data_IF_631781532050
#
_entry.id   IF_631781532050
#
_cell.length_a   1.000
_cell.length_b   1.000
_cell.length_c   1.000
_cell.angle_alpha   90.00
_cell.angle_beta   90.00
_cell.angle_gamma   90.00
#
_symmetry.space_group_name_H-M   'P 1'
#
loop_
_entity.id
_entity.type
_entity.pdbx_description
1 polymer ?
#
# COMPACT_ATOMS: atom_id res chain seq x y z
N UNK A 1 -21.53 16.12 13.38
CA UNK A 1 -20.69 15.08 12.53
C UNK A 1 -19.10 15.08 12.59
N UNK A 2 -18.20 14.49 13.15
CA UNK A 2 -16.96 14.31 12.65
C UNK A 2 -16.94 14.17 11.07
N UNK A 3 -16.31 14.99 10.40
CA UNK A 3 -16.34 14.21 8.86
C UNK A 3 -15.63 12.80 8.63
N UNK A 4 -16.37 12.16 8.24
CA UNK A 4 -15.38 10.65 8.80
C UNK A 4 -14.26 11.35 7.36
N UNK A 5 -13.27 10.55 7.88
CA UNK A 5 -12.42 10.43 7.17
C UNK A 5 -12.06 9.76 6.20
N UNK A 6 -11.79 10.31 4.97
CA UNK A 6 -11.34 9.74 3.77
C UNK A 6 -10.23 9.47 3.19
N UNK A 7 -9.87 9.04 2.98
CA UNK A 7 -8.38 8.22 2.12
C UNK A 7 -8.06 8.85 0.74
N UNK A 8 -7.43 9.57 0.29
CA UNK A 8 -7.07 9.85 -1.09
C UNK A 8 -5.92 10.45 -1.02
N UNK A 9 -5.63 10.86 -2.53
CA UNK A 9 -4.59 11.07 -2.57
C UNK A 9 -3.42 10.49 -2.92
N UNK A 10 -2.37 10.48 -2.78
CA UNK A 10 -0.58 9.61 -2.57
C UNK A 10 -0.33 9.04 -1.30
N UNK A 11 -0.73 7.90 -1.00
CA UNK A 11 -0.60 7.19 0.53
C UNK A 11 0.52 6.16 -0.03
N UNK A 12 1.92 6.37 0.48
CA UNK A 12 2.52 5.48 0.33
C UNK A 12 2.84 4.31 1.14
N UNK A 13 2.84 3.36 0.22
CA UNK A 13 3.01 1.75 1.46
C UNK A 13 4.57 2.03 2.00
N UNK A 14 4.87 2.47 3.02
CA UNK A 14 6.49 2.36 3.34
C UNK A 14 7.61 1.31 3.73
N UNK A 15 8.26 1.31 2.92
CA UNK A 15 9.87 0.11 3.14
C UNK A 15 10.21 0.52 4.38
N UNK A 16 10.11 -0.62 5.36
CA UNK A 16 10.96 -0.96 6.67
C UNK A 16 12.58 -1.49 6.21
N UNK A 17 13.19 -0.50 6.49
CA UNK A 17 15.02 -0.56 7.02
C UNK A 17 14.83 -1.82 8.10
N UNK A 18 15.86 -2.63 8.10
CA UNK A 18 16.73 -3.39 8.67
C UNK A 18 17.90 -3.31 8.56
N UNK A 19 18.71 -3.67 9.71
CA UNK A 19 19.97 -3.84 10.31
C UNK A 19 20.66 -4.92 9.93
N UNK A 20 22.07 -5.32 9.59
CA UNK A 20 22.56 -6.82 9.15
C UNK A 20 22.29 -7.70 10.30
N UNK A 21 21.85 -7.39 11.87
CA UNK A 21 21.35 -8.51 12.65
C UNK A 21 20.01 -9.02 11.98
N UNK A 22 19.12 -7.92 10.71
CA UNK A 22 17.53 -8.03 11.09
C UNK A 22 16.70 -7.52 11.85
N UNK A 23 17.19 -6.87 12.92
CA UNK A 23 16.63 -5.79 14.02
C UNK A 23 16.09 -4.78 13.08
N UNK A 24 14.77 -3.62 13.26
CA UNK A 24 14.40 -2.56 12.62
C UNK A 24 15.62 -1.53 12.78
N UNK A 25 15.98 -0.58 11.39
CA UNK A 25 16.84 0.03 11.46
C UNK A 25 16.06 1.60 12.16
N UNK A 26 15.43 1.31 13.02
CA UNK A 26 14.38 2.88 13.34
C UNK A 26 15.40 4.11 12.66
N UNK A 27 16.80 4.77 12.71
CA UNK A 27 17.07 5.80 12.25
C UNK A 27 16.95 6.08 10.97
N UNK A 28 17.16 4.87 10.42
CA UNK A 28 16.65 4.64 8.71
C UNK A 28 15.49 4.77 8.45
N UNK A 29 14.60 4.69 9.18
CA UNK A 29 12.94 4.32 9.13
C UNK A 29 12.12 5.96 9.73
N UNK A 30 13.06 6.70 10.57
CA UNK A 30 12.99 7.52 10.25
C UNK A 30 13.09 8.78 9.63
N UNK A 31 14.40 8.39 9.05
CA UNK A 31 14.57 9.47 7.79
C UNK A 31 14.10 9.04 6.37
N UNK A 32 13.61 7.84 6.47
CA UNK A 32 12.70 7.12 5.15
C UNK A 32 11.28 8.00 5.60
N UNK A 33 10.54 7.77 6.58
CA UNK A 33 8.94 8.21 7.04
C UNK A 33 8.70 10.07 6.74
N UNK A 34 10.20 10.94 7.32
CA UNK A 34 10.20 12.26 7.06
C UNK A 34 10.16 12.89 5.54
N UNK A 35 11.06 12.29 5.42
CA UNK A 35 11.20 12.33 3.51
C UNK A 35 9.99 11.89 2.86
N UNK A 36 9.11 10.91 3.35
CA UNK A 36 7.89 11.28 2.81
C UNK A 36 6.74 12.22 2.86
N UNK A 37 6.77 12.21 4.28
CA UNK A 37 5.81 13.05 4.86
C UNK A 37 5.99 14.79 4.40
N UNK A 38 7.47 14.71 4.07
CA UNK A 38 7.65 16.25 3.38
C UNK A 38 7.18 16.18 1.72
N UNK A 39 7.27 14.92 0.97
CA UNK A 39 6.35 15.26 -0.30
C UNK A 39 5.24 15.86 -0.33
N UNK A 40 4.96 16.90 -1.29
CA UNK A 40 3.79 17.32 -1.54
C UNK A 40 2.78 16.75 -2.61
N UNK A 41 1.67 16.37 -1.70
CA UNK A 41 0.54 15.61 -2.14
C UNK A 41 0.85 13.89 -1.72
N UNK A 42 1.45 13.66 -0.71
CA UNK A 42 1.49 12.89 0.22
C UNK A 42 0.28 13.23 1.10
N UNK A 43 -0.83 12.48 1.32
CA UNK A 43 -1.93 12.60 2.18
C UNK A 43 -1.95 11.45 3.37
N UNK A 44 -1.46 10.95 3.61
CA UNK A 44 -0.98 9.83 4.37
C UNK A 44 0.03 8.79 4.25
N UNK A 45 0.47 7.55 5.21
CA UNK A 45 1.44 6.45 4.91
C UNK A 45 1.01 5.46 5.69
N UNK A 46 1.17 4.35 4.65
CA UNK A 46 0.56 2.67 5.34
C UNK A 46 1.81 2.57 5.47
N UNK A 47 1.77 1.68 6.94
CA UNK A 47 3.14 1.05 8.16
C UNK A 47 2.40 -0.18 8.00
N UNK A 48 3.55 -1.11 8.27
CA UNK A 48 3.00 -2.64 8.43
C UNK A 48 2.54 -3.15 7.13
N UNK A 49 2.95 -2.46 6.01
CA UNK A 49 2.24 -3.16 4.67
C UNK A 49 2.82 -4.77 4.38
N UNK A 50 3.00 -5.23 2.33
CA UNK A 50 3.80 -6.41 1.91
C UNK A 50 4.87 -5.14 1.88
N UNK A 51 5.42 -3.99 1.83
CA UNK A 51 6.55 -3.68 1.42
C UNK A 51 7.17 -3.35 2.74
N UNK A 52 6.45 -3.01 4.04
CA UNK A 52 7.64 -3.48 4.57
C UNK A 52 7.64 -4.41 5.65
N UNK A 53 7.74 -5.90 4.38
CA UNK A 53 7.67 -7.16 5.31
C UNK A 53 6.99 -7.73 6.15
N UNK A 54 6.12 -7.22 6.06
CA UNK A 54 4.68 -7.40 7.52
C UNK A 54 4.61 -9.06 7.97
N UNK A 55 5.13 -9.47 6.81
CA UNK A 55 5.30 -11.48 7.01
C UNK A 55 6.09 -11.96 7.75
N UNK A 56 7.37 -11.56 8.04
CA UNK A 56 8.47 -11.25 8.61
C UNK A 56 8.61 -10.93 10.10
N UNK A 57 7.54 -9.96 10.35
CA UNK A 57 7.71 -8.91 11.54
C UNK A 57 6.56 -9.98 12.60
N UNK A 58 7.36 -10.11 14.26
CA UNK A 58 6.33 -10.15 15.07
C UNK A 58 5.53 -9.55 15.72
N UNK A 59 4.34 -9.90 16.58
CA UNK A 59 3.58 -8.81 17.11
C UNK A 59 3.88 -7.74 17.34
N UNK A 60 5.13 -7.74 18.16
CA UNK A 60 5.74 -6.69 19.05
C UNK A 60 6.79 -5.61 18.20
N UNK A 61 7.13 -6.33 16.94
CA UNK A 61 7.87 -5.68 16.13
C UNK A 61 6.57 -4.81 15.11
N UNK A 62 6.03 -5.44 14.90
CA UNK A 62 4.59 -4.73 13.86
C UNK A 62 4.01 -3.56 14.74
N UNK A 63 4.25 -3.75 16.03
CA UNK A 63 3.49 -2.30 16.88
C UNK A 63 4.60 -1.89 17.13
N UNK A 64 5.87 -1.84 17.15
CA UNK A 64 6.88 -1.03 17.21
C UNK A 64 7.50 -0.58 16.27
N UNK A 65 7.04 -0.49 14.95
CA UNK A 65 7.09 -0.20 14.12
C UNK A 65 6.07 0.87 13.38
N UNK A 66 4.95 0.68 14.07
CA UNK A 66 3.84 1.59 13.62
C UNK A 66 4.00 2.64 14.99
N UNK A 67 4.55 2.62 16.09
CA UNK A 67 4.66 3.08 16.76
C UNK A 67 5.71 4.74 17.02
N UNK A 68 6.69 3.93 15.63
CA UNK A 68 8.24 4.92 15.77
C UNK A 68 7.44 5.40 14.58
N UNK A 69 6.59 5.33 13.47
CA UNK A 69 6.30 6.01 12.62
C UNK A 69 5.25 6.98 13.39
N UNK A 70 4.51 6.82 14.05
CA UNK A 70 3.07 7.81 14.40
C UNK A 70 4.13 8.54 15.40
N UNK A 71 5.33 8.29 16.39
CA UNK A 71 5.90 9.19 16.71
C UNK A 71 7.00 10.11 15.49
N UNK A 72 7.37 9.67 14.73
CA UNK A 72 7.75 10.55 14.21
C UNK A 72 7.13 11.51 13.00
N UNK A 73 5.91 10.80 12.51
CA UNK A 73 5.08 11.83 11.50
C UNK A 73 3.74 11.70 11.51
N UNK A 74 3.37 11.45 12.33
CA UNK A 74 1.58 10.98 13.42
C UNK A 74 0.86 12.41 13.34
N UNK A 75 1.58 13.05 13.78
CA UNK A 75 1.13 14.89 13.63
C UNK A 75 0.99 15.58 12.33
N UNK A 76 1.22 14.58 11.29
CA UNK A 76 1.83 15.40 9.88
C UNK A 76 0.45 14.79 8.77
N UNK A 77 0.99 13.58 8.69
CA UNK A 77 0.39 12.86 8.19
C UNK A 77 -0.89 11.45 9.24
N UNK A 78 -1.98 11.13 8.58
CA UNK A 78 -2.63 10.02 8.78
C UNK A 78 -1.70 8.61 8.61
N UNK A 79 -1.37 7.67 10.00
CA UNK A 79 -0.76 6.61 9.34
C UNK A 79 -2.14 5.10 9.13
N UNK A 80 -2.29 4.77 8.40
CA UNK A 80 -2.89 3.24 7.97
C UNK A 80 -1.86 2.39 8.28
N UNK A 81 -2.21 1.50 9.58
CA UNK A 81 -1.92 0.52 9.87
C UNK A 81 -2.49 -1.08 8.92
N UNK A 82 -1.32 -1.47 8.52
CA UNK A 82 -1.71 -2.83 7.80
C UNK A 82 -1.96 -4.30 8.99
N UNK A 83 -3.29 -4.84 8.68
CA UNK A 83 -3.74 -6.06 9.58
C UNK A 83 -3.60 -7.38 8.53
N UNK A 84 -2.03 -8.07 8.58
CA UNK A 84 -1.89 -9.10 8.06
C UNK A 84 -1.59 -10.40 9.06
N UNK A 85 -2.99 -11.20 9.02
CA UNK A 85 -3.18 -12.71 9.64
C UNK A 85 -3.98 -13.12 8.40
N UNK A 86 -4.01 -14.69 8.95
CA UNK A 86 -4.85 -15.79 8.70
C UNK A 86 -5.75 -16.34 9.21
N UNK A 87 -6.06 -15.54 10.48
CA UNK A 87 -7.33 -15.83 11.76
C UNK A 87 -8.01 -14.66 11.97
N UNK A 88 -9.16 -14.55 12.18
CA UNK A 88 -10.01 -13.26 12.37
C UNK A 88 -9.55 -13.06 13.91
N UNK A 89 -9.86 -14.10 15.20
CA UNK A 89 -9.45 -13.47 16.08
C UNK A 89 -7.95 -12.48 16.10
N UNK A 90 -6.60 -13.03 15.45
CA UNK A 90 -5.90 -12.49 15.30
C UNK A 90 -5.53 -11.15 14.88
N UNK A 91 -6.14 -11.22 13.67
CA UNK A 91 -6.70 -9.59 12.94
C UNK A 91 -7.19 -8.48 13.76
N UNK A 92 -8.63 -8.72 14.89
CA UNK A 92 -9.23 -8.35 15.95
C UNK A 92 -8.16 -7.97 17.08
N UNK A 93 -7.41 -9.05 17.48
CA UNK A 93 -6.33 -8.34 18.11
C UNK A 93 -5.06 -7.76 17.72
N UNK A 94 -4.84 -7.73 16.44
CA UNK A 94 -3.49 -6.78 15.84
C UNK A 94 -4.91 -5.10 15.37
N UNK A 95 -5.61 -5.27 14.90
CA UNK A 95 -6.30 -4.40 14.94
C UNK A 95 -7.02 -3.33 16.19
N UNK A 96 -6.65 -3.92 17.65
CA UNK A 96 -6.96 -3.59 18.45
C UNK A 96 -5.46 -2.66 18.98
N UNK A 97 -4.87 -3.58 18.77
CA UNK A 97 -2.79 -2.82 19.00
C UNK A 97 -3.16 -1.79 18.00
N UNK A 98 -2.81 -1.84 16.67
CA UNK A 98 -3.22 -0.32 15.91
C UNK A 98 -3.97 0.28 16.23
N UNK A 99 -5.14 0.59 17.26
CA UNK A 99 -5.83 1.23 17.62
C UNK A 99 -4.87 2.03 19.07
N UNK A 100 -4.93 1.64 19.59
CA UNK A 100 -4.28 1.35 20.99
C UNK A 100 -2.99 2.57 20.57
N UNK A 101 -1.64 2.07 19.27
CA UNK A 101 -0.66 2.96 18.90
C UNK A 101 -1.52 4.27 18.50
N UNK A 102 -2.15 3.83 18.18
CA UNK A 102 -2.61 5.59 17.27
C UNK A 102 -3.06 5.63 16.12
N UNK A 103 -3.17 4.42 15.78
CA UNK A 103 -3.57 4.38 14.17
C UNK A 103 -4.46 5.09 13.41
N UNK A 104 -4.82 5.69 12.07
CA UNK A 104 -5.57 6.78 12.05
C UNK A 104 -6.36 5.61 11.12
N UNK A 105 -5.93 4.81 10.94
CA UNK A 105 -6.85 3.30 9.84
C UNK A 105 -6.38 2.34 9.73
N UNK A 106 -7.06 0.92 9.32
CA UNK A 106 -6.52 -0.24 9.35
C UNK A 106 -6.22 -0.42 7.41
N UNK A 107 -4.95 -1.26 7.30
CA UNK A 107 -5.71 -1.58 6.30
C UNK A 107 -5.56 -3.70 5.96
N UNK A 108 -6.77 -4.10 5.76
CA UNK A 108 -7.20 -4.96 6.07
C UNK A 108 -6.52 -6.39 5.07
N UNK A 109 -5.60 -6.71 5.53
CA UNK A 109 -5.48 -8.18 4.25
C UNK A 109 -6.59 -9.12 4.36
N UNK A 110 -6.90 -9.78 3.08
CA UNK A 110 -7.29 -11.04 3.01
C UNK A 110 -6.60 -12.55 3.97
N UNK A 111 -7.14 -12.87 4.17
CA UNK A 111 -6.46 -14.16 4.83
C UNK A 111 -6.48 -15.56 3.75
N UNK A 112 -4.54 -15.77 4.01
CA UNK A 112 -4.08 -16.81 2.90
C UNK A 112 -4.77 -18.34 2.43
N UNK A 113 -5.56 -17.95 3.40
CA UNK A 113 -6.63 -19.17 3.68
C UNK A 113 -7.80 -18.91 2.44
N UNK A 114 -8.12 -18.08 2.24
CA UNK A 114 -9.09 -17.74 1.59
C UNK A 114 -8.91 -18.16 -0.17
N UNK A 115 -7.20 -18.14 -0.53
CA UNK A 115 -6.97 -18.91 -1.65
C UNK A 115 -7.55 -20.39 -2.33
N UNK A 116 -7.95 -21.31 -1.01
CA UNK A 116 -9.21 -22.77 -0.86
C UNK A 116 -10.28 -22.26 -1.37
N UNK A 117 -10.57 -21.10 -1.97
CA UNK A 117 -11.99 -21.01 -2.48
C UNK A 117 -13.28 -20.30 -2.27
N UNK A 118 -12.70 -19.25 -1.53
CA UNK A 118 -13.89 -18.21 -0.42
C UNK A 118 -13.94 -17.36 -1.29
N UNK A 119 -14.05 -17.42 -2.39
CA UNK A 119 -14.67 -16.66 -3.54
C UNK A 119 -15.91 -17.51 -3.66
N UNK A 120 -16.45 -18.50 -3.49
CA UNK A 120 -17.99 -19.09 -3.51
C UNK A 120 -18.31 -19.11 -2.23
N UNK A 121 -17.62 -18.25 -0.91
CA UNK A 121 -18.06 -18.07 0.56
C UNK A 121 -18.28 -16.75 0.39
N UNK A 122 -18.76 -15.55 -0.17
CA UNK A 122 -18.27 -14.34 0.16
C UNK A 122 -18.87 -13.91 1.62
N UNK A 123 -19.70 -14.63 2.49
CA UNK A 123 -20.40 -14.53 3.88
C UNK A 123 -18.75 -14.61 4.35
N UNK A 124 -17.50 -15.16 4.28
CA UNK A 124 -16.30 -15.60 5.01
C UNK A 124 -16.04 -13.90 4.86
N UNK A 125 -15.78 -13.37 4.04
CA UNK A 125 -14.95 -12.32 3.70
C UNK A 125 -15.91 -11.02 4.62
N UNK A 126 -17.02 -10.80 4.71
CA UNK A 126 -17.65 -10.35 5.34
C UNK A 126 -17.99 -10.39 6.56
N UNK A 127 -18.01 -11.65 6.72
CA UNK A 127 -17.65 -11.77 8.53
C UNK A 127 -16.30 -11.65 9.66
N UNK A 128 -15.59 -11.71 8.61
CA UNK A 128 -14.05 -11.35 9.20
C UNK A 128 -14.02 -9.72 9.01
N UNK A 129 -14.10 -8.55 7.92
CA UNK A 129 -14.41 -7.49 7.65
C UNK A 129 -15.47 -6.87 9.26
N UNK A 130 -16.53 -7.77 9.07
CA UNK A 130 -17.93 -7.43 9.98
C UNK A 130 -17.05 -7.53 12.09
N UNK A 131 -16.32 -8.44 11.95
CA UNK A 131 -16.10 -8.59 13.62
C UNK A 131 -14.13 -7.56 13.23
N UNK A 132 -14.11 -7.21 13.01
CA UNK A 132 -12.84 -6.20 12.77
C UNK A 132 -13.80 -4.71 13.31
N UNK A 133 -14.51 -4.54 12.15
CA UNK A 133 -15.05 -3.06 12.74
C UNK A 133 -16.24 -3.24 14.14
N UNK A 134 -16.02 -4.54 14.64
CA UNK A 134 -17.03 -4.57 15.66
C UNK A 134 -16.04 -4.61 17.21
N UNK A 135 -14.94 -4.81 16.61
CA UNK A 135 -14.03 -4.54 17.68
C UNK A 135 -13.00 -2.94 17.67
N UNK A 136 -13.28 -2.67 16.81
CA UNK A 136 -12.29 -1.48 17.12
C UNK A 136 -13.21 -0.05 15.99
N UNK A 137 -13.30 1.25 16.36
CA UNK A 137 -13.62 1.99 15.89
C UNK A 137 -12.99 2.97 14.66
N UNK A 138 -12.27 2.55 13.73
CA UNK A 138 -11.34 2.90 12.85
C UNK A 138 -11.99 2.70 11.78
N UNK A 139 -11.79 3.61 10.81
CA UNK A 139 -11.66 3.46 9.12
C UNK A 139 -11.07 2.16 8.71
N UNK A 140 -11.85 1.31 7.86
CA UNK A 140 -11.17 0.43 7.33
C UNK A 140 -11.15 0.38 5.68
N UNK A 141 -9.23 -0.15 5.13
CA UNK A 141 -9.42 -0.37 3.84
C UNK A 141 -9.49 -1.62 3.65
N UNK A 142 -9.80 -2.00 2.52
CA UNK A 142 -10.25 -3.59 2.22
C UNK A 142 -8.67 -3.42 0.85
N UNK A 143 -8.10 -4.38 1.02
CA UNK A 143 -7.29 -4.95 0.23
C UNK A 143 -7.57 -5.94 -0.42
N UNK A 144 -7.83 -5.46 -1.90
CA UNK A 144 -8.02 -5.98 -3.54
C UNK A 144 -6.91 -6.77 -3.56
N UNK A 145 -6.50 -8.24 -4.03
CA UNK A 145 -5.88 -8.63 -4.94
C UNK A 145 -6.23 -9.29 -6.17
N UNK A 146 -5.74 -9.54 -6.72
CA UNK A 146 -5.65 -10.00 -8.02
C UNK A 146 -7.15 -11.68 -7.90
N UNK A 147 -7.82 -11.59 -9.01
CA UNK A 147 -9.01 -12.97 -8.37
C UNK A 147 -8.33 -14.24 -8.97
N UNK A 148 -7.65 -14.16 -9.87
CA UNK A 148 -6.60 -15.51 -9.90
C UNK A 148 -5.41 -15.80 -8.87
N UNK A 149 -5.37 -14.74 -7.77
CA UNK A 149 -4.58 -15.61 -7.14
C UNK A 149 -5.26 -15.80 -5.84
N UNK A 150 -6.53 -16.54 -6.05
CA UNK A 150 -7.96 -16.84 -4.93
C UNK A 150 -7.85 -16.65 -3.45
N UNK A 151 -7.23 -15.04 -3.16
CA UNK A 151 -7.81 -14.46 -2.43
C UNK A 151 -8.07 -12.89 -2.47
N UNK A 152 -8.55 -12.56 -4.03
CA UNK A 152 -8.86 -11.64 -4.63
C UNK A 152 -10.62 -11.31 -3.83
N UNK A 153 -11.41 -10.55 -3.97
CA UNK A 153 -12.69 -10.42 -3.75
C UNK A 153 -13.44 -10.47 -5.15
N UNK A 154 -14.56 -10.53 -5.22
CA UNK A 154 -15.37 -10.49 -6.09
C UNK A 154 -15.97 -9.39 -6.66
N UNK A 155 -16.31 -8.23 -7.43
CA UNK A 155 -17.30 -7.54 -7.62
C UNK A 155 -18.48 -6.94 -6.14
N UNK A 156 -19.14 -8.47 -6.88
CA UNK A 156 -20.26 -8.41 -5.86
C UNK A 156 -19.70 -8.62 -3.89
N UNK A 157 -18.61 -9.41 -3.63
CA UNK A 157 -17.92 -9.27 -2.62
C UNK A 157 -17.75 -8.08 -1.81
N UNK A 158 -17.09 -7.42 -2.92
CA UNK A 158 -16.37 -6.16 -2.35
C UNK A 158 -17.73 -5.02 -2.67
N UNK A 159 -18.95 -5.17 -3.03
CA UNK A 159 -20.33 -4.30 -2.76
C UNK A 159 -20.56 -4.53 -1.64
N UNK A 160 -20.53 -5.67 -1.03
CA UNK A 160 -21.44 -6.34 0.30
C UNK A 160 -20.23 -6.11 1.52
N UNK A 161 -18.79 -5.90 0.83
CA UNK A 161 -18.34 -5.34 2.38
C UNK A 161 -18.33 -3.85 2.24
N UNK A 162 -18.92 -2.77 1.42
CA UNK A 162 -19.13 -1.28 1.69
C UNK A 162 -20.30 -1.21 2.39
N UNK A 163 -21.13 -2.11 3.20
CA UNK A 163 -22.56 -1.95 3.44
C UNK A 163 -21.59 -1.88 5.17
N UNK A 164 -20.42 -2.47 5.24
CA UNK A 164 -19.76 -2.28 6.60
C UNK A 164 -19.33 -0.81 6.76
N UNK A 165 -20.07 0.31 7.93
CA UNK A 165 -19.77 1.49 7.83
C UNK A 165 -18.16 2.38 8.10
N UNK A 166 -17.74 1.07 8.68
CA UNK A 166 -16.12 1.51 8.77
C UNK A 166 -15.42 1.32 7.61
N UNK A 167 -16.09 0.31 6.62
CA UNK A 167 -15.28 0.31 5.16
C UNK A 167 -15.31 1.57 4.63
N UNK A 168 -13.98 2.38 4.25
CA UNK A 168 -14.11 3.65 3.69
C UNK A 168 -13.10 4.17 2.70
N UNK A 169 -12.55 2.96 2.33
CA UNK A 169 -12.07 3.02 0.60
C UNK A 169 -11.50 0.95 0.56
N UNK A 170 -11.12 1.04 -0.50
CA UNK A 170 -10.60 0.16 -1.23
C UNK A 170 -9.11 0.23 -1.80
N UNK A 171 -8.14 -0.72 -1.63
CA UNK A 171 -6.73 -0.33 -1.98
C UNK A 171 -6.98 -1.89 -3.07
N UNK A 172 -7.10 -1.05 -4.45
CA UNK A 172 -7.50 -1.74 -5.29
C UNK A 172 -5.89 -2.45 -6.35
N UNK A 173 -5.68 -3.88 -6.28
CA UNK A 173 -4.63 -4.49 -6.62
C UNK A 173 -5.20 -5.97 -7.18
N UNK A 174 -6.44 -5.38 -8.13
CA UNK A 174 -6.29 -6.67 -9.50
C UNK A 174 -5.18 -6.38 -10.40
N UNK A 175 -4.28 -6.08 -10.35
CA UNK A 175 -3.28 -6.06 -11.33
C UNK A 175 -3.50 -6.26 -12.63
N UNK A 176 -5.18 -5.88 -13.29
CA UNK A 176 -5.30 -6.10 -14.95
C UNK A 176 -6.46 -4.40 -14.92
N UNK A 177 -6.12 -3.70 -15.73
CA UNK A 177 -7.09 -2.69 -15.78
C UNK A 177 -8.75 -2.62 -16.01
N UNK A 178 -9.34 -3.93 -16.84
CA UNK A 178 -10.02 -4.00 -17.03
C UNK A 178 -10.83 -4.70 -15.65
N UNK A 179 -10.12 -5.63 -14.98
CA UNK A 179 -10.98 -6.01 -13.26
C UNK A 179 -10.62 -4.80 -12.59
N UNK A 180 -9.61 -3.58 -12.51
CA UNK A 180 -9.84 -2.23 -11.70
C UNK A 180 -10.81 -1.73 -12.41
N UNK A 181 -10.78 -1.53 -13.57
CA UNK A 181 -12.51 -0.41 -14.08
C UNK A 181 -13.59 -1.18 -13.41
N UNK A 182 -13.77 -2.56 -13.84
CA UNK A 182 -14.97 -3.43 -13.65
C UNK A 182 -15.60 -3.09 -11.60
N UNK A 183 -14.20 -2.72 -10.75
CA UNK A 183 -14.38 -3.12 -9.46
C UNK A 183 -14.72 -1.36 -9.07
N UNK A 184 -14.08 -0.42 -9.70
CA UNK A 184 -14.15 0.99 -9.63
C UNK A 184 -15.89 1.28 -9.94
N UNK A 185 -16.01 0.81 -11.02
CA UNK A 185 -17.75 0.70 -11.18
C UNK A 185 -18.89 0.17 -10.27
N UNK A 186 -18.53 -0.72 -10.00
CA UNK A 186 -19.01 -2.01 -8.86
C UNK A 186 -19.08 -0.85 -7.54
N UNK A 187 -18.17 -0.61 -7.16
CA UNK A 187 -18.66 0.16 -5.87
C UNK A 187 -18.87 1.53 -5.99
N UNK A 188 -18.73 2.13 -7.10
CA UNK A 188 -19.13 3.19 -7.21
C UNK A 188 -20.66 3.55 -7.63
N UNK A 189 -21.38 2.28 -8.16
CA UNK A 189 -22.89 2.21 -8.18
C UNK A 189 -23.38 1.90 -6.83
N UNK A 190 -22.68 1.84 -5.64
CA UNK A 190 -23.60 1.53 -4.44
C UNK A 190 -23.78 2.54 -4.08
N UNK A 191 -23.67 4.08 -4.69
CA UNK A 191 -23.64 5.15 -3.86
C UNK A 191 -22.93 5.99 -2.90
N UNK A 192 -22.27 4.82 -2.24
CA UNK A 192 -21.63 4.36 -0.46
C UNK A 192 -20.59 5.66 -0.88
N UNK A 193 -20.03 6.30 -0.02
CA UNK A 193 -19.10 7.07 0.15
C UNK A 193 -17.41 6.27 0.14
N UNK A 194 -16.91 5.27 -0.36
CA UNK A 194 -16.11 4.49 -0.28
C UNK A 194 -15.04 4.96 -1.36
N UNK A 195 -14.13 4.96 -1.22
CA UNK A 195 -12.47 5.56 -2.00
C UNK A 195 -12.29 4.45 -2.42
N UNK A 196 -11.67 4.49 -4.01
CA UNK A 196 -10.72 3.21 -4.47
C UNK A 196 -9.23 4.15 -4.72
N UNK A 197 -8.63 3.50 -4.19
CA UNK A 197 -7.31 3.76 -4.47
C UNK A 197 -6.49 2.72 -4.79
N UNK A 198 -5.65 2.52 -6.04
CA UNK A 198 -5.50 2.31 -6.75
C UNK A 198 -3.99 1.15 -6.46
N UNK A 199 -3.46 0.46 -6.57
CA UNK A 199 -2.67 0.26 -5.96
C UNK A 199 -1.53 -1.13 -7.28
N UNK A 200 -2.14 -0.45 -8.18
CA UNK A 200 -1.86 -1.18 -9.87
C UNK A 200 -0.68 0.13 -10.40
N UNK A 201 0.58 -0.13 -9.91
CA UNK A 201 1.60 0.75 -10.09
C UNK A 201 1.98 0.70 -11.36
N UNK A 202 2.08 -0.30 -11.87
CA UNK A 202 2.18 -0.78 -13.28
C UNK A 202 1.44 0.19 -14.60
N UNK A 203 0.33 0.51 -13.86
CA UNK A 203 -0.36 1.24 -14.53
C UNK A 203 -1.62 2.52 -13.88
N UNK A 204 -0.87 3.24 -12.80
CA UNK A 204 -1.46 4.38 -12.01
C UNK A 204 -1.86 5.17 -12.93
N UNK A 205 -1.75 5.97 -14.44
CA UNK A 205 -1.97 6.48 -15.47
C UNK A 205 -3.41 6.35 -15.91
N UNK A 206 -3.25 4.97 -16.26
CA UNK A 206 -4.63 4.73 -16.11
C UNK A 206 -5.91 4.53 -15.42
N UNK A 207 -5.03 4.43 -14.10
CA UNK A 207 -6.41 4.05 -13.13
C UNK A 207 -6.43 5.32 -12.83
N UNK A 208 -5.82 6.63 -12.67
CA UNK A 208 -5.53 8.06 -12.09
C UNK A 208 -7.50 8.49 -13.70
N UNK A 209 -7.14 8.32 -14.69
CA UNK A 209 -7.92 8.68 -15.67
C UNK A 209 -8.93 8.08 -15.63
N UNK A 210 -9.30 6.46 -15.30
CA UNK A 210 -10.87 6.10 -15.19
C UNK A 210 -11.30 6.41 -13.52
N UNK A 211 -10.60 7.83 -12.89
CA UNK A 211 -11.01 8.11 -11.39
C UNK A 211 -10.69 7.38 -10.22
N UNK A 212 -9.90 6.81 -9.76
CA UNK A 212 -9.00 6.65 -8.91
C UNK A 212 -9.30 7.57 -7.75
N UNK A 213 -9.29 7.79 -6.14
CA UNK A 213 -9.55 8.52 -5.78
C UNK A 213 -7.58 8.87 -5.18
N UNK A 214 -6.83 8.25 -6.05
CA UNK A 214 -5.83 8.47 -5.24
C UNK A 214 -4.93 6.99 -5.30
N UNK A 215 -3.75 6.87 -4.68
CA UNK A 215 -3.23 5.18 -4.80
C UNK A 215 -2.76 5.17 -3.42
N UNK A 216 -2.66 3.87 -3.07
CA UNK A 216 -1.73 3.27 -2.15
C UNK A 216 -0.87 2.20 -2.51
N UNK A 217 0.62 2.75 -2.62
CA UNK A 217 1.52 1.90 -3.43
C UNK A 217 2.81 1.55 -2.86
N UNK A 218 3.45 0.62 -2.84
CA UNK A 218 4.95 0.17 -2.20
C UNK A 218 5.84 1.34 -3.55
N UNK A 219 5.89 1.23 -4.77
CA UNK A 219 6.53 2.39 -5.29
C UNK A 219 6.93 3.43 -4.67
N UNK A 220 5.54 4.03 -4.37
CA UNK A 220 5.29 5.42 -3.63
C UNK A 220 6.83 5.31 -2.86
N UNK A 221 7.15 4.29 -1.94
CA UNK A 221 8.26 4.36 -1.20
C UNK A 221 9.38 4.81 -1.92
N UNK A 222 9.83 4.70 -3.15
CA UNK A 222 11.08 5.29 -3.47
C UNK A 222 10.36 6.44 -4.46
N UNK A 223 9.20 6.48 -4.98
CA UNK A 223 8.65 7.92 -6.16
C UNK A 223 7.50 8.55 -5.86
N UNK A 224 7.05 8.42 -4.82
CA UNK A 224 6.05 9.41 -4.38
C UNK A 224 5.95 11.00 -4.89
N UNK A 225 6.72 11.70 -4.89
CA UNK A 225 6.88 13.07 -6.18
C UNK A 225 6.62 12.49 -7.11
N UNK A 226 6.73 11.94 -7.87
CA UNK A 226 6.42 11.42 -9.30
C UNK A 226 4.86 11.19 -8.82
N UNK A 227 4.40 10.18 -8.34
CA UNK A 227 2.98 9.37 -8.28
C UNK A 227 2.12 11.07 -7.93
N UNK A 228 2.88 11.49 -6.91
CA UNK A 228 1.86 12.42 -6.41
C UNK A 228 1.52 14.20 -7.98
N UNK A 229 2.70 14.24 -8.34
CA UNK A 229 2.66 15.24 -9.75
C UNK A 229 1.99 14.50 -10.86
N UNK A 230 1.74 12.82 -10.82
CA UNK A 230 1.04 12.33 -11.99
C UNK A 230 -0.76 12.58 -11.85
N UNK A 231 -0.66 12.08 -10.49
CA UNK A 231 -2.34 12.61 -9.30
C UNK A 231 -2.92 13.73 -9.87
N UNK A 232 -1.73 14.68 -9.40
CA UNK A 232 -2.23 16.24 -9.47
C UNK A 232 -2.64 16.79 -11.21
N UNK A 233 -1.84 16.19 -12.05
CA UNK A 233 -1.82 16.70 -13.12
C UNK A 233 -3.45 15.72 -14.22
N UNK A 234 -3.71 14.54 -13.50
CA UNK A 234 -4.48 13.89 -14.07
C UNK A 234 -5.87 14.79 -13.42
N UNK A 235 -5.83 14.82 -12.29
CA UNK A 235 -6.69 15.91 -11.60
C UNK A 235 -7.48 17.10 -11.98
N UNK A 236 -6.24 17.74 -12.44
CA UNK A 236 -6.51 19.08 -13.51
C UNK A 236 -7.05 19.04 -15.20
N UNK A 237 -7.40 17.30 -15.08
CA UNK A 237 -7.07 17.75 -16.50
C UNK A 237 -5.90 17.72 -17.72
N UNK A 238 -4.65 17.54 -16.88
CA UNK A 238 -3.81 18.02 -18.21
C UNK A 238 -3.14 16.51 -18.84
N UNK A 239 -3.81 16.09 -19.38
CA UNK A 239 -3.20 14.40 -19.74
C UNK A 239 -1.99 14.66 -20.20
N UNK A 240 -1.13 15.38 -21.23
CA UNK A 240 -0.17 15.37 -21.50
C UNK A 240 0.67 15.50 -20.94
N UNK A 241 0.62 16.60 -19.95
CA UNK A 241 1.86 16.73 -18.66
C UNK A 241 1.73 15.60 -17.82
N UNK A 242 0.72 14.70 -17.52
CA UNK A 242 0.75 13.45 -16.83
C UNK A 242 1.24 11.90 -17.73
N UNK A 243 1.00 12.17 -18.90
CA UNK A 243 1.89 11.29 -19.38
C UNK A 243 3.48 11.57 -19.41
N UNK A 244 4.09 12.69 -19.41
CA UNK A 244 5.55 13.01 -19.68
C UNK A 244 5.68 12.10 -18.11
N UNK A 245 5.17 12.48 -16.66
CA UNK A 245 5.41 12.06 -15.88
C UNK A 245 5.22 10.13 -15.69
N UNK A 246 4.68 10.16 -16.41
CA UNK A 246 4.14 8.94 -16.62
C UNK A 246 4.92 7.97 -17.20
N UNK A 247 6.06 8.80 -18.51
CA UNK A 247 7.12 7.76 -18.68
C UNK A 247 8.49 8.10 -18.14
N UNK A 248 8.49 9.13 -16.94
CA UNK A 248 9.58 8.82 -15.78
C UNK A 248 9.59 7.82 -15.19
N UNK A 249 7.88 7.31 -14.64
CA UNK A 249 7.86 5.98 -14.13
C UNK A 249 7.80 4.89 -14.55
N UNK A 250 7.92 4.72 -15.53
CA UNK A 250 8.09 3.29 -16.64
C UNK A 250 9.00 2.32 -16.59
N UNK A 251 10.38 3.23 -16.49
CA UNK A 251 11.64 2.91 -16.01
C UNK A 251 11.81 1.91 -14.79
N UNK A 252 11.22 2.72 -13.05
CA UNK A 252 11.18 2.27 -12.38
C UNK A 252 10.04 0.99 -12.30
N UNK A 253 8.95 1.18 -13.07
CA UNK A 253 7.85 0.09 -13.19
C UNK A 253 8.79 -1.31 -13.55
N UNK A 254 9.12 -0.95 -14.66
CA UNK A 254 10.06 -2.32 -15.63
C UNK A 254 10.77 -3.07 -14.26
N UNK A 255 11.63 -2.12 -13.92
CA UNK A 255 12.92 -3.08 -12.57
C UNK A 255 11.99 -3.59 -11.57
N UNK A 256 11.14 -2.87 -10.84
CA UNK A 256 10.21 -3.35 -9.83
C UNK A 256 9.60 -4.26 -9.51
N UNK A 257 9.41 -4.47 -10.73
CA UNK A 257 7.59 -5.28 -11.04
C UNK A 257 8.30 -6.54 -12.17
N UNK A 258 9.91 -6.83 -12.47
CA UNK A 258 10.05 -7.75 -13.13
C UNK A 258 9.62 -9.08 -12.51
N UNK A 259 9.69 -10.57 -13.23
CA UNK A 259 9.73 -11.32 -12.34
C UNK A 259 10.95 -11.87 -11.89
N UNK A 260 11.31 -12.41 -10.32
CA UNK A 260 9.94 -13.03 -9.82
C UNK A 260 9.66 -11.82 -9.02
N UNK A 261 8.40 -11.75 -9.02
CA UNK A 261 7.43 -10.69 -8.40
C UNK A 261 7.88 -10.78 -6.80
N UNK A 262 7.92 -11.19 -6.29
CA UNK A 262 8.60 -11.12 -4.67
C UNK A 262 9.18 -10.87 -4.67
N UNK A 263 10.28 -10.44 -5.64
CA UNK A 263 11.61 -9.47 -5.16
C UNK A 263 11.01 -8.12 -5.46
N UNK A 264 9.97 -7.43 -5.90
CA UNK A 264 9.77 -6.15 -5.75
C UNK A 264 10.20 -5.22 -4.93
N UNK A 265 9.45 -5.55 -3.66
CA UNK A 265 10.19 -4.62 -2.73
C UNK A 265 11.61 -4.27 -2.30
N UNK A 266 12.75 -5.83 -2.28
CA UNK A 266 14.05 -6.03 -2.58
C UNK A 266 14.20 -4.91 -3.46
N UNK A 267 14.20 -4.91 -4.79
CA UNK A 267 14.37 -3.53 -5.89
C UNK A 267 14.31 -2.29 -5.39
N UNK A 268 12.53 -1.60 -4.27
CA UNK A 268 12.80 -0.52 -4.18
C UNK A 268 13.43 -0.68 -2.67
N UNK A 269 13.85 -1.32 -2.13
CA UNK A 269 14.75 -1.03 -1.29
C UNK A 269 16.48 -0.58 -1.78
N UNK A 270 16.84 -1.22 -2.31
CA UNK A 270 18.05 -1.12 -3.17
C UNK A 270 18.15 0.02 -4.24
N UNK A 271 16.68 1.02 -4.53
CA UNK A 271 16.60 2.22 -4.90
C UNK A 271 16.78 2.72 -4.06
N UNK A 272 16.09 2.96 -2.52
CA UNK A 272 16.12 3.62 -1.40
C UNK A 272 17.64 4.09 -0.91
N UNK A 273 18.29 2.96 -1.20
CA UNK A 273 19.68 2.76 -0.89
C UNK A 273 20.69 3.67 -1.69
N UNK A 274 20.44 3.25 -2.89
CA UNK A 274 20.87 4.54 -3.69
C UNK A 274 20.80 5.85 -3.91
N UNK A 275 19.61 5.99 -3.45
CA UNK A 275 19.18 7.24 -3.34
C UNK A 275 19.64 8.26 -1.98
N UNK A 276 20.07 7.41 -1.20
CA UNK A 276 20.74 7.87 0.10
C UNK A 276 19.89 8.05 0.89
N UNK A 277 18.11 7.20 0.94
CA UNK A 277 17.20 7.72 2.00
C UNK A 277 16.82 6.40 2.84
N UNK A 278 17.91 5.37 2.75
CA UNK A 278 18.41 4.37 3.82
C UNK A 278 19.56 3.83 3.25
N UNK A 279 20.37 3.45 4.66
CA UNK A 279 22.16 3.50 4.50
C UNK A 279 22.16 2.11 3.67
N UNK A 280 21.24 0.95 4.16
CA UNK A 280 21.66 -0.01 2.90
C UNK A 280 20.30 -1.18 2.74
N UNK A 281 19.98 -1.55 1.85
CA UNK A 281 19.11 -2.55 1.59
C UNK A 281 18.87 -4.17 1.97
N UNK A 282 18.85 -4.31 3.11
CA UNK A 282 18.77 -5.08 3.93
C UNK A 282 17.33 -6.32 3.34
N UNK A 283 17.20 -7.27 3.63
CA UNK A 283 15.82 -7.67 3.15
C UNK A 283 16.03 -9.30 4.29
N UNK A 284 14.70 -9.50 5.12
CA UNK A 284 14.29 -10.72 6.04
C UNK A 284 14.26 -12.00 5.23
N UNK A 285 15.11 -13.13 5.70
CA UNK A 285 14.72 -14.75 4.74
C UNK A 285 13.19 -14.59 5.37
N UNK A 286 12.66 -15.45 4.24
CA UNK A 286 13.36 -16.21 2.53
C UNK A 286 13.99 -15.67 1.76
N UNK A 287 13.35 -13.95 1.42
CA UNK A 287 13.85 -13.29 0.60
C UNK A 287 15.51 -12.86 1.14
N UNK A 288 15.81 -12.66 -0.23
CA UNK A 288 17.34 -12.83 -0.63
C UNK A 288 17.43 -11.16 -1.15
N UNK A 289 18.68 -10.84 -1.16
CA UNK A 289 19.37 -9.61 -1.67
C UNK A 289 19.10 -9.87 -3.27
N UNK A 290 18.83 -8.54 -3.84
CA UNK A 290 18.90 -8.90 -4.92
C UNK A 290 20.87 -9.12 -5.96
N UNK A 291 20.51 -9.49 -7.26
CA UNK A 291 21.72 -9.65 -7.50
C UNK A 291 23.09 -8.68 -8.13
N UNK A 292 24.15 -8.06 -8.54
CA UNK A 292 24.75 -6.74 -8.78
C UNK A 292 23.95 -6.37 -10.20
N UNK A 293 23.46 -7.65 -11.12
CA UNK A 293 23.27 -7.25 -12.19
C UNK A 293 21.62 -6.64 -12.33
N UNK A 294 21.03 -7.46 -11.39
CA UNK A 294 19.45 -6.08 -10.82
C UNK A 294 19.86 -4.83 -10.45
N UNK A 295 21.09 -4.46 -9.24
CA UNK A 295 21.44 -3.70 -9.20
C UNK A 295 21.57 -2.42 -9.94
N UNK A 296 22.52 -3.12 -10.75
CA UNK A 296 22.78 -1.96 -11.74
C UNK A 296 21.57 -1.74 -12.89
N UNK A 297 20.65 -2.29 -13.43
CA UNK A 297 19.36 -1.84 -13.94
C UNK A 297 18.73 -1.03 -13.01
N UNK A 298 18.75 -1.32 -11.64
CA UNK A 298 17.75 -0.22 -10.52
C UNK A 298 18.63 1.12 -10.60
N UNK A 299 19.78 0.79 -10.79
CA UNK A 299 20.63 2.48 -10.86
C UNK A 299 20.30 2.90 -12.38
N UNK A 300 20.27 2.22 -13.01
CA UNK A 300 20.15 2.57 -14.75
C UNK A 300 18.66 3.07 -14.72
N UNK A 301 17.42 2.65 -14.17
CA UNK A 301 15.92 2.80 -14.08
C UNK A 301 15.88 4.12 -13.34
N UNK A 302 16.57 4.28 -11.99
CA UNK A 302 16.28 5.31 -11.03
C UNK A 302 16.95 6.76 -11.88
N UNK A 303 18.18 6.49 -12.45
CA UNK A 303 18.68 7.37 -13.49
C UNK A 303 17.68 8.18 -14.19
N UNK A 304 17.29 7.06 -15.37
CA UNK A 304 16.42 7.38 -16.49
C UNK A 304 14.78 8.01 -15.92
N UNK A 305 14.69 7.53 -14.79
CA UNK A 305 13.07 8.58 -13.92
C UNK A 305 13.65 9.67 -13.63
N UNK A 306 14.75 10.13 -13.55
CA UNK A 306 15.72 11.29 -12.61
C UNK A 306 15.31 11.26 -11.67
N UNK A 307 15.84 10.74 -10.65
CA UNK A 307 15.87 10.84 -9.83
C UNK A 307 17.57 10.60 -8.76
N UNK A 308 18.27 10.89 -9.67
CA UNK A 308 19.89 10.50 -9.74
C UNK A 308 20.15 11.43 -9.88
#
# INVERSE_FOLDING_TARGET
MARALRFSGIIPANLLPFKPDYSIDEADYRRHLRWLADVPGVTGITANGHAAEVSSLSREERRRALAVALDEVGSRVPLIAGVYSDGTFEAVELARDAKAEGASGLLIFPPTLFMWGAQLRPEMAYGHFARIAEAVDLPLVVFQYPLASGIGYTPETLIRLTEIPQVVAVKEWSNEIVAFERNLRAIRATGRPVGVLSSFTMSLFASFVLGADGAISGMGSVAADLQAELFAHVQRGDIEAARKINDRLDPLVRVFYAPPFVDMHNRMKEALALLGRISRAVVRPPLQPVSEVEREQIRVAVSRAGLL
#
